data_IF_632002776978
#
_entry.id   IF_632002776978
#
_cell.length_a   1.000
_cell.length_b   1.000
_cell.length_c   1.000
_cell.angle_alpha   90.00
_cell.angle_beta   90.00
_cell.angle_gamma   90.00
#
_symmetry.space_group_name_H-M   'P 1'
#
loop_
_entity.id
_entity.type
_entity.pdbx_description
1 polymer ?
#
# COMPACT_ATOMS: atom_id res chain seq x y z
N UNK A 1 -26.54 33.01 -27.48
CA UNK A 1 -26.59 31.47 -26.82
C UNK A 1 -25.59 31.24 -26.53
N UNK A 2 -24.94 31.56 -25.01
CA UNK A 2 -24.13 31.14 -23.96
C UNK A 2 -23.93 29.62 -24.09
N UNK A 3 -23.13 28.71 -24.55
CA UNK A 3 -23.41 27.59 -24.13
C UNK A 3 -22.49 27.02 -22.82
N UNK A 4 -22.83 27.13 -21.20
CA UNK A 4 -22.01 26.44 -20.24
C UNK A 4 -21.86 25.58 -20.10
N UNK A 5 -20.35 25.07 -20.47
CA UNK A 5 -19.73 23.95 -20.28
C UNK A 5 -20.06 23.47 -19.19
N UNK A 6 -20.71 22.53 -18.41
CA UNK A 6 -20.87 22.11 -17.21
C UNK A 6 -19.59 21.96 -17.10
N UNK A 7 -18.78 22.33 -16.09
CA UNK A 7 -17.85 22.27 -15.06
C UNK A 7 -17.21 20.60 -14.67
N UNK A 8 -16.97 19.64 -15.34
CA UNK A 8 -16.74 18.21 -14.99
C UNK A 8 -15.88 18.87 -13.85
N UNK A 9 -16.16 18.45 -12.38
CA UNK A 9 -14.88 18.34 -11.13
C UNK A 9 -14.55 17.20 -11.64
N UNK A 10 -12.88 18.06 -11.80
CA UNK A 10 -11.87 17.04 -11.97
C UNK A 10 -11.67 16.53 -10.61
N UNK A 11 -12.27 15.02 -9.85
CA UNK A 11 -11.43 14.54 -8.94
C UNK A 11 -10.30 15.05 -8.97
N UNK A 12 -9.74 15.62 -7.80
CA UNK A 12 -8.04 15.66 -7.42
C UNK A 12 -7.30 14.94 -6.79
N UNK A 13 -7.97 14.58 -5.70
CA UNK A 13 -6.87 14.04 -4.69
C UNK A 13 -7.14 12.13 -4.70
N UNK A 14 -6.18 11.88 -3.99
CA UNK A 14 -6.07 10.53 -3.73
C UNK A 14 -6.33 9.71 -2.38
N UNK A 15 -6.62 8.79 -2.41
CA UNK A 15 -6.52 8.59 -0.26
C UNK A 15 -6.00 7.14 -0.24
N UNK A 16 -4.75 6.90 0.42
CA UNK A 16 -4.50 5.87 0.78
C UNK A 16 -4.66 5.38 2.19
N UNK A 17 -4.98 3.83 2.72
CA UNK A 17 -4.96 3.30 4.32
C UNK A 17 -3.89 2.32 4.00
N UNK A 18 -3.64 2.65 5.16
CA UNK A 18 -2.63 1.17 6.13
C UNK A 18 -3.09 0.43 7.27
N UNK A 19 -3.42 -0.49 6.83
CA UNK A 19 -3.89 -1.25 8.80
C UNK A 19 -3.27 -2.67 8.70
N UNK A 20 -2.34 -3.26 8.36
CA UNK A 20 -1.80 -4.43 8.24
C UNK A 20 -0.58 -4.58 9.40
N UNK A 21 -0.37 -3.37 9.77
CA UNK A 21 -0.19 -3.69 11.48
C UNK A 21 -1.11 -3.04 12.35
N UNK A 22 -0.43 -2.67 13.96
CA UNK A 22 -1.35 -2.84 14.90
C UNK A 22 -2.00 -0.99 14.35
N UNK A 23 -1.28 -0.15 13.71
CA UNK A 23 -1.43 1.56 13.55
C UNK A 23 -2.44 1.58 12.11
N UNK A 24 -2.97 2.63 12.10
CA UNK A 24 -3.63 3.12 11.09
C UNK A 24 -2.82 4.43 10.42
N UNK A 25 -2.60 3.92 9.46
CA UNK A 25 -1.88 5.00 8.57
C UNK A 25 -2.83 5.55 7.39
N UNK A 26 -3.19 6.53 7.48
CA UNK A 26 -3.64 7.64 6.35
C UNK A 26 -3.07 8.38 5.27
N UNK A 27 -2.91 8.33 3.99
CA UNK A 27 -2.64 9.51 3.90
C UNK A 27 -3.81 10.25 1.98
N UNK A 28 -3.57 11.41 2.04
CA UNK A 28 -4.23 12.57 0.97
C UNK A 28 -3.09 12.85 0.68
N UNK A 29 -3.32 12.76 -0.96
CA UNK A 29 -2.92 13.92 -1.90
C UNK A 29 -3.51 13.97 -3.24
N UNK A 30 -3.06 15.62 -3.86
CA UNK A 30 -3.61 15.98 -4.53
C UNK A 30 -2.04 15.93 -6.34
N UNK A 31 -1.06 15.20 -5.76
CA UNK A 31 0.20 15.18 -6.52
C UNK A 31 0.18 16.51 -7.21
N UNK A 32 0.12 17.58 -6.76
CA UNK A 32 0.36 19.07 -7.27
C UNK A 32 0.86 20.02 -6.21
N UNK A 33 1.34 19.10 -5.16
CA UNK A 33 1.80 19.71 -4.15
C UNK A 33 1.00 19.97 -2.82
N UNK A 34 -0.33 19.26 -2.18
CA UNK A 34 -0.94 19.11 -1.31
C UNK A 34 -0.75 17.64 -0.88
N UNK A 35 0.09 17.30 -0.11
CA UNK A 35 0.12 15.61 0.76
C UNK A 35 0.18 15.97 2.19
N UNK A 36 -0.56 15.12 2.55
CA UNK A 36 -0.93 15.18 4.00
C UNK A 36 -0.80 13.38 4.39
N UNK A 37 -0.31 12.82 5.48
CA UNK A 37 -0.03 12.05 6.59
C UNK A 37 -0.11 11.93 7.80
N UNK A 38 -0.57 10.55 8.16
CA UNK A 38 -1.08 10.33 9.92
C UNK A 38 -1.17 9.19 9.95
N UNK A 39 -0.32 8.44 11.12
CA UNK A 39 -0.36 7.36 11.75
C UNK A 39 -0.40 7.77 12.85
N UNK A 40 -1.78 6.72 13.21
CA UNK A 40 -2.34 6.76 14.83
C UNK A 40 -2.19 4.99 15.37
N UNK A 41 -1.93 4.89 16.43
CA UNK A 41 -1.52 3.43 17.18
C UNK A 41 -2.82 3.18 17.98
N UNK A 42 -3.39 1.96 17.17
CA UNK A 42 -5.13 2.08 17.54
C UNK A 42 -5.14 0.50 18.17
N UNK A 43 -4.26 -0.55 18.02
CA UNK A 43 -3.86 -1.38 18.47
C UNK A 43 -5.38 -2.54 18.47
N UNK A 44 -6.09 -2.60 19.50
CA UNK A 44 -7.35 -3.58 19.59
C UNK A 44 -8.40 -2.52 19.16
N UNK A 45 -8.24 -1.37 19.00
CA UNK A 45 -9.02 -0.55 18.39
C UNK A 45 -9.26 0.19 16.90
N UNK A 46 -8.55 -0.56 16.32
CA UNK A 46 -8.85 -0.24 15.32
C UNK A 46 -9.98 -0.47 14.20
N UNK A 47 -10.32 -1.51 14.54
CA UNK A 47 -11.82 -1.84 14.03
C UNK A 47 -13.22 -1.18 14.41
N UNK A 48 -13.23 -0.30 15.65
CA UNK A 48 -13.89 0.80 16.24
C UNK A 48 -13.86 2.20 16.15
N UNK A 49 -12.59 2.24 15.84
CA UNK A 49 -12.18 3.64 15.44
C UNK A 49 -11.87 4.31 14.22
N UNK A 50 -11.65 3.05 13.21
CA UNK A 50 -10.77 3.60 11.68
C UNK A 50 -11.94 4.68 10.96
N UNK A 51 -13.03 4.11 10.74
CA UNK A 51 -14.05 4.82 10.38
C UNK A 51 -14.28 6.60 10.67
N UNK A 52 -14.11 6.92 12.34
CA UNK A 52 -13.97 8.35 12.72
C UNK A 52 -12.83 8.86 12.22
N UNK A 53 -11.86 8.22 12.31
CA UNK A 53 -10.46 8.96 11.81
C UNK A 53 -10.39 8.89 10.40
N UNK A 54 -10.84 7.88 9.89
CA UNK A 54 -10.94 8.70 7.87
C UNK A 54 -11.97 9.50 8.06
N UNK A 55 -13.35 9.90 8.28
CA UNK A 55 -13.93 10.90 8.25
C UNK A 55 -13.33 12.12 9.00
N UNK A 56 -12.30 12.19 9.64
CA UNK A 56 -12.09 13.58 10.19
C UNK A 56 -10.42 13.59 9.01
N UNK A 57 -10.11 12.72 8.86
CA UNK A 57 -8.62 12.76 8.05
C UNK A 57 -9.31 13.40 6.90
N UNK A 58 -10.45 12.97 6.50
CA UNK A 58 -10.48 13.68 4.39
C UNK A 58 -10.46 15.04 4.98
N UNK A 59 -11.02 15.52 6.02
CA UNK A 59 -11.51 16.84 5.86
C UNK A 59 -9.84 17.82 5.45
N UNK A 60 -10.32 18.85 4.77
CA UNK A 60 -11.50 20.21 4.38
C UNK A 60 -11.96 19.13 3.19
N UNK A 61 -11.48 17.74 2.45
CA UNK A 61 -11.87 17.33 1.39
C UNK A 61 -13.06 16.78 1.26
N UNK A 62 -13.77 16.13 0.31
CA UNK A 62 -14.89 15.55 0.54
C UNK A 62 -14.55 14.31 0.22
N UNK A 63 -15.74 13.40 -0.04
CA UNK A 63 -15.49 11.65 -0.74
C UNK A 63 -15.63 11.85 -2.34
N UNK A 64 -16.24 12.72 -2.47
CA UNK A 64 -16.19 13.16 -4.14
C UNK A 64 -15.24 14.39 -4.70
N UNK A 65 -13.98 14.36 -3.98
CA UNK A 65 -12.89 15.00 -4.20
C UNK A 65 -12.37 13.74 -4.67
N UNK A 66 -12.45 12.62 -4.22
CA UNK A 66 -11.59 11.20 -4.30
C UNK A 66 -11.32 10.64 -6.12
N UNK A 67 -10.60 11.12 -6.57
CA UNK A 67 -10.54 9.98 -8.07
C UNK A 67 -9.81 8.76 -7.72
N UNK A 68 -9.43 8.53 -6.97
CA UNK A 68 -9.28 6.71 -6.50
C UNK A 68 -9.06 6.31 -4.82
N UNK A 69 -9.01 5.17 -4.52
CA UNK A 69 -8.20 4.59 -2.93
C UNK A 69 -7.14 3.75 -3.39
N UNK A 70 -6.29 3.70 -2.43
CA UNK A 70 -4.92 2.89 -2.33
C UNK A 70 -5.06 2.15 -0.76
N UNK A 71 -4.86 0.88 -0.84
CA UNK A 71 -4.66 0.01 0.42
C UNK A 71 -3.92 -0.81 0.56
N UNK A 72 -3.03 -1.14 1.15
CA UNK A 72 -2.14 -2.22 1.76
C UNK A 72 -2.57 -3.26 1.82
N UNK A 73 -2.52 -4.18 1.04
CA UNK A 73 -3.57 -5.50 0.64
C UNK A 73 -2.19 -6.45 1.60
N UNK A 74 -1.88 -6.46 2.42
CA UNK A 74 -0.82 -7.40 3.28
C UNK A 74 0.82 -7.16 2.14
N UNK A 75 1.31 -8.48 2.80
CA UNK A 75 1.19 -9.22 4.10
C UNK A 75 1.36 -8.49 5.53
N UNK A 76 1.02 -9.09 6.29
CA UNK A 76 0.63 -8.31 7.63
C UNK A 76 -0.56 -9.02 8.27
N UNK A 77 -0.96 -8.13 9.65
CA UNK A 77 -1.83 -8.91 10.38
C UNK A 77 -2.91 -9.10 9.73
N UNK A 78 -3.53 -10.40 9.86
CA UNK A 78 -4.68 -10.48 9.56
C UNK A 78 -6.10 -10.07 9.54
N UNK A 79 -6.85 -9.60 10.54
CA UNK A 79 -7.76 -9.04 10.87
C UNK A 79 -7.58 -7.28 10.23
N UNK A 80 -6.53 -7.20 10.63
CA UNK A 80 -5.84 -5.45 10.04
C UNK A 80 -6.11 -5.43 8.23
N UNK A 81 -5.53 -5.85 8.25
CA UNK A 81 -5.43 -6.09 6.73
C UNK A 81 -6.84 -6.43 6.00
N UNK A 82 -7.86 -7.27 6.31
CA UNK A 82 -8.89 -7.33 5.77
C UNK A 82 -9.86 -6.24 5.88
N UNK A 83 -9.55 -5.75 7.28
CA UNK A 83 -10.58 -4.47 7.70
C UNK A 83 -10.22 -3.65 6.37
N UNK A 84 -9.19 -2.98 6.50
CA UNK A 84 -8.81 -2.07 5.16
C UNK A 84 -9.16 -2.22 4.66
N UNK A 85 -8.67 -3.65 3.52
CA UNK A 85 -9.15 -3.87 2.35
C UNK A 85 -10.57 -3.73 2.04
N UNK A 86 -11.43 -4.29 3.19
CA UNK A 86 -12.99 -4.44 3.16
C UNK A 86 -13.34 -2.83 2.99
N UNK A 87 -13.09 -1.86 4.28
CA UNK A 87 -13.09 -0.09 4.11
C UNK A 87 -12.80 -0.17 2.47
N UNK A 88 -11.77 0.08 2.09
CA UNK A 88 -11.55 0.53 0.67
C UNK A 88 -12.43 -0.02 -0.34
N UNK A 89 -12.55 -1.13 -0.58
CA UNK A 89 -13.48 -1.55 -1.39
C UNK A 89 -14.89 -0.92 -1.03
N UNK A 90 -15.56 -1.10 0.16
CA UNK A 90 -16.46 -0.24 0.11
C UNK A 90 -16.94 1.11 0.16
N UNK A 91 -15.62 1.74 0.26
CA UNK A 91 -15.51 3.25 -0.39
C UNK A 91 -15.57 2.90 -1.83
N UNK A 92 -14.75 2.53 -2.41
CA UNK A 92 -14.51 2.86 -4.02
C UNK A 92 -15.83 1.87 -4.56
N UNK A 93 -16.57 1.44 -3.97
CA UNK A 93 -18.31 0.37 -4.64
C UNK A 93 -19.19 1.74 -4.08
N UNK A 94 -19.03 2.23 -3.28
CA UNK A 94 -20.19 4.04 -3.49
C UNK A 94 -19.44 4.97 -3.95
N UNK A 95 -18.38 5.27 -4.45
CA UNK A 95 -18.13 6.20 -4.80
C UNK A 95 -17.76 6.33 -6.48
N UNK A 96 -17.91 4.84 -6.46
CA UNK A 96 -17.75 4.36 -8.43
C UNK A 96 -15.90 4.83 -8.46
N UNK A 97 -14.92 4.67 -8.30
CA UNK A 97 -13.58 4.94 -8.26
C UNK A 97 -12.94 3.56 -7.82
N UNK A 98 -12.10 3.49 -8.78
CA UNK A 98 -10.61 2.45 -8.55
C UNK A 98 -10.25 2.22 -6.75
N UNK A 99 -10.03 1.36 -6.87
CA UNK A 99 -9.11 0.81 -5.34
C UNK A 99 -8.05 0.08 -6.08
N UNK A 100 -6.79 0.47 -5.58
CA UNK A 100 -5.37 -0.33 -5.95
C UNK A 100 -5.34 -0.66 -4.60
N UNK A 101 -4.50 -2.22 -4.69
CA UNK A 101 -3.88 -2.79 -3.74
C UNK A 101 -2.74 -3.01 -3.48
N UNK A 102 -1.87 -2.57 -3.57
CA UNK A 102 -0.33 -2.28 -2.88
C UNK A 102 -0.12 -3.47 -1.96
N UNK A 103 0.89 -3.79 -2.31
CA UNK A 103 2.01 -5.13 -1.59
C UNK A 103 2.86 -3.99 -0.10
N UNK A 104 2.21 -4.57 1.16
CA UNK A 104 3.28 -3.89 1.93
C UNK A 104 4.71 -3.93 2.08
N UNK A 105 5.26 -5.20 1.31
CA UNK A 105 6.66 -5.30 1.44
C UNK A 105 7.15 -4.30 0.14
N UNK A 106 5.85 -4.32 -1.13
CA UNK A 106 6.30 -3.30 -2.23
C UNK A 106 6.79 -1.69 -1.56
N UNK A 107 5.57 -1.24 -0.87
CA UNK A 107 5.66 0.14 0.18
C UNK A 107 7.18 0.01 0.95
N UNK A 108 7.56 -0.43 1.33
CA UNK A 108 8.35 -0.45 2.05
C UNK A 108 9.87 -0.66 1.51
N UNK A 109 9.93 -1.34 0.09
CA UNK A 109 11.09 -1.08 -0.65
C UNK A 109 11.03 0.14 -1.21
N UNK A 110 9.62 1.05 -1.91
CA UNK A 110 9.58 2.40 -2.22
C UNK A 110 10.15 3.28 -1.39
N UNK A 111 9.20 2.60 -0.08
CA UNK A 111 9.47 3.74 1.27
C UNK A 111 11.67 4.42 1.10
N UNK A 112 12.41 2.74 1.05
CA UNK A 112 13.87 2.90 1.06
C UNK A 112 14.77 3.47 -0.14
N UNK A 113 13.83 3.05 -1.45
CA UNK A 113 14.32 3.50 -2.45
C UNK A 113 14.64 4.97 -2.40
N UNK A 114 13.40 5.75 -1.77
CA UNK A 114 13.78 7.19 -1.99
C UNK A 114 14.59 7.62 -1.40
N UNK A 115 15.58 6.83 -0.04
CA UNK A 115 16.43 7.24 0.23
C UNK A 115 17.88 7.07 -0.17
N UNK A 116 17.88 6.56 -1.19
CA UNK A 116 19.27 6.38 -1.59
C UNK A 116 19.14 6.95 -3.47
N UNK A 117 20.07 7.64 -3.58
CA UNK A 117 20.72 8.20 -5.22
C UNK A 117 20.90 6.69 -6.26
N UNK A 118 21.06 5.66 -5.87
CA UNK A 118 21.63 4.67 -6.80
C UNK A 118 20.30 3.72 -7.00
N UNK A 119 20.09 3.03 -7.90
CA UNK A 119 18.69 2.48 -8.43
C UNK A 119 19.67 0.90 -7.29
N UNK A 120 18.54 0.22 -6.63
CA UNK A 120 18.84 -1.03 -5.71
C UNK A 120 17.73 -2.09 -5.88
N UNK A 121 18.35 -3.21 -6.39
CA UNK A 121 17.69 -4.22 -5.82
C UNK A 121 17.15 -4.33 -4.28
N UNK A 122 15.77 -4.77 -3.67
CA UNK A 122 15.68 -4.03 -2.32
C UNK A 122 14.81 -5.51 -1.94
N UNK A 123 15.47 -6.33 -1.16
CA UNK A 123 15.07 -7.62 -0.45
C UNK A 123 14.40 -7.14 0.82
N UNK A 124 13.20 -7.12 1.00
CA UNK A 124 12.29 -7.19 2.17
C UNK A 124 11.72 -8.45 2.40
N UNK A 125 12.09 -8.45 4.11
CA UNK A 125 11.69 -9.69 5.19
C UNK A 125 10.76 -9.21 5.76
N UNK A 126 9.61 -9.76 6.39
CA UNK A 126 8.90 -9.35 7.57
C UNK A 126 8.58 -10.83 8.02
N UNK A 127 8.69 -10.97 9.46
CA UNK A 127 8.18 -11.97 10.01
C UNK A 127 6.82 -12.49 9.76
N UNK A 128 6.73 -13.96 9.48
CA UNK A 128 5.05 -14.62 9.14
C UNK A 128 4.54 -15.69 10.59
N UNK A 129 4.18 -16.21 10.60
CA UNK A 129 4.00 -17.25 11.65
C UNK A 129 4.82 -18.58 11.71
N UNK A 130 4.41 -19.03 12.81
CA UNK A 130 5.52 -20.65 12.41
C UNK A 130 6.81 -20.81 12.08
N UNK A 131 7.68 -19.44 12.84
CA UNK A 131 8.78 -19.33 12.38
C UNK A 131 9.07 -19.13 10.83
N UNK A 132 8.47 -19.01 10.11
CA UNK A 132 8.35 -18.12 8.46
C UNK A 132 8.38 -16.65 7.96
N UNK A 133 8.67 -16.95 6.99
CA UNK A 133 9.01 -15.01 6.81
C UNK A 133 7.94 -14.76 5.82
N UNK A 134 7.22 -13.63 5.53
CA UNK A 134 7.40 -12.94 4.12
C UNK A 134 8.35 -12.43 3.42
N UNK A 135 8.57 -12.06 2.10
CA UNK A 135 10.10 -12.18 1.55
C UNK A 135 9.24 -11.76 0.11
N UNK A 136 9.88 -10.44 -0.63
CA UNK A 136 9.90 -9.59 -1.47
C UNK A 136 11.26 -9.49 -2.33
N UNK A 137 11.18 -9.36 -3.19
CA UNK A 137 12.38 -8.66 -3.97
C UNK A 137 11.75 -7.79 -5.04
N UNK A 138 12.67 -6.44 -4.95
CA UNK A 138 11.93 -5.42 -5.64
C UNK A 138 13.71 -4.56 -6.06
N UNK A 139 13.09 -4.05 -7.23
CA UNK A 139 14.63 -3.15 -8.21
C UNK A 139 14.11 -2.02 -8.63
N UNK A 140 14.11 -0.76 -7.97
CA UNK A 140 13.89 0.72 -7.95
C UNK A 140 14.82 1.52 -9.49
N UNK A 141 13.68 1.27 -10.73
CA UNK A 141 14.33 2.15 -11.87
C UNK A 141 13.96 3.60 -11.55
N UNK A 142 15.28 4.20 -11.25
CA UNK A 142 15.14 5.72 -11.11
C UNK A 142 14.95 6.22 -12.40
N UNK A 143 15.33 6.16 -13.45
CA UNK A 143 15.26 6.59 -14.69
C UNK A 143 13.83 7.17 -15.01
N UNK A 144 13.27 6.09 -14.61
CA UNK A 144 11.43 5.73 -15.10
C UNK A 144 11.07 6.11 -13.60
N UNK A 145 11.11 6.08 -12.45
CA UNK A 145 10.59 6.40 -11.16
C UNK A 145 9.73 5.13 -10.57
N UNK A 146 10.30 3.85 -11.23
CA UNK A 146 9.12 2.69 -10.96
C UNK A 146 9.73 1.87 -10.09
N UNK A 147 8.84 1.07 -9.64
CA UNK A 147 9.67 -0.10 -8.77
C UNK A 147 8.59 -1.58 -9.79
N UNK A 148 9.79 -2.61 -10.02
CA UNK A 148 9.55 -3.52 -10.65
C UNK A 148 10.04 -5.16 -9.32
N UNK A 149 9.10 -5.76 -9.91
CA UNK A 149 8.49 -6.87 -8.94
C UNK A 149 9.79 -7.79 -9.52
N UNK A 150 10.94 -8.24 -8.60
CA UNK A 150 11.86 -9.33 -9.07
C UNK A 150 11.59 -10.59 -8.55
N UNK A 151 11.05 -10.73 -7.42
CA UNK A 151 10.03 -11.74 -6.73
C UNK A 151 9.29 -11.31 -6.15
N UNK A 152 7.76 -11.81 -6.66
CA UNK A 152 6.33 -11.54 -5.60
C UNK A 152 6.45 -11.93 -4.70
N UNK A 153 5.97 -11.11 -2.85
CA UNK A 153 5.48 -11.77 -2.08
C UNK A 153 5.39 -12.92 -1.97
N UNK A 154 6.02 -13.48 -0.94
CA UNK A 154 5.46 -14.85 -0.52
C UNK A 154 6.38 -15.87 0.63
N UNK A 155 5.83 -16.69 1.07
CA UNK A 155 5.83 -17.11 2.71
C UNK A 155 7.09 -17.71 2.10
N UNK A 156 8.32 -17.90 2.77
CA UNK A 156 9.26 -18.91 3.35
C UNK A 156 9.99 -19.35 4.70
N UNK A 157 10.65 -20.16 4.41
CA UNK A 157 11.47 -20.37 5.85
C UNK A 157 12.34 -19.54 5.59
N UNK A 158 13.44 -19.52 6.88
CA UNK A 158 14.30 -18.70 6.84
C UNK A 158 16.04 -19.10 6.17
N UNK A 159 15.77 -20.52 6.27
CA UNK A 159 16.64 -21.16 5.21
C UNK A 159 16.55 -20.95 3.64
N UNK A 160 15.29 -21.10 3.01
CA UNK A 160 15.25 -21.29 1.84
C UNK A 160 15.12 -19.49 1.34
N UNK A 161 14.87 -18.34 1.99
CA UNK A 161 15.01 -17.22 1.86
C UNK A 161 16.94 -16.79 1.82
N UNK A 162 17.32 -17.73 2.27
CA UNK A 162 19.18 -17.27 2.83
C UNK A 162 19.70 -17.83 1.50
N UNK A 163 19.12 -18.97 0.87
CA UNK A 163 19.56 -19.42 -0.37
C UNK A 163 19.09 -18.62 -1.88
N UNK A 164 17.97 -18.20 -1.47
CA UNK A 164 17.74 -17.43 -2.72
C UNK A 164 18.03 -16.16 -2.67
N UNK A 165 18.79 -15.36 -1.18
CA UNK A 165 19.65 -14.24 -1.39
C UNK A 165 21.06 -14.44 -2.08
N UNK A 166 21.65 -15.60 -1.11
CA UNK A 166 23.04 -16.07 -1.84
C UNK A 166 22.95 -16.44 -3.17
N UNK A 167 22.14 -16.80 -4.17
CA UNK A 167 21.88 -17.12 -5.67
C UNK A 167 21.63 -15.62 -6.15
N UNK A 168 21.11 -14.60 -5.86
CA UNK A 168 20.91 -13.26 -5.94
C UNK A 168 22.16 -12.81 -7.05
N UNK A 169 21.72 -12.81 -8.67
CA UNK A 169 22.97 -12.19 -9.09
C UNK A 169 23.57 -10.44 -8.93
N UNK A 170 22.51 -9.99 -8.30
CA UNK A 170 22.99 -8.63 -7.66
C UNK A 170 23.27 -8.49 -6.44
N UNK A 171 23.58 -7.55 -5.77
CA UNK A 171 23.71 -6.65 -4.62
C UNK A 171 22.75 -6.27 -4.33
N UNK A 172 22.09 -6.85 -3.37
CA UNK A 172 20.53 -6.39 -2.67
C UNK A 172 20.69 -6.09 -1.22
N UNK A 173 20.35 -4.80 -1.03
CA UNK A 173 19.98 -4.22 0.37
C UNK A 173 18.78 -5.22 0.66
N UNK A 174 19.31 -5.76 1.60
CA UNK A 174 18.14 -6.49 2.81
C UNK A 174 17.31 -5.47 4.01
N UNK A 175 16.30 -5.32 3.95
CA UNK A 175 15.47 -4.82 5.07
C UNK A 175 14.58 -5.53 6.14
N UNK A 176 14.58 -5.63 6.97
CA UNK A 176 13.74 -6.35 8.06
C UNK A 176 12.29 -5.36 8.50
N UNK A 177 11.48 -5.48 7.74
CA UNK A 177 10.34 -4.58 8.00
C UNK A 177 9.32 -5.46 9.54
N UNK A 178 9.33 -4.71 10.40
CA UNK A 178 9.02 -5.26 11.84
C UNK A 178 7.98 -4.62 12.26
N UNK A 179 8.45 -3.00 12.72
CA UNK A 179 7.16 -2.52 12.81
C UNK A 179 7.29 -1.32 12.60
N UNK A 180 6.10 -0.62 12.60
CA UNK A 180 6.11 1.37 12.09
C UNK A 180 5.33 1.20 10.88
N UNK A 181 4.50 0.09 10.05
CA UNK A 181 5.08 -0.16 8.54
C UNK A 181 3.37 0.98 8.15
N UNK A 182 2.68 0.91 8.92
CA UNK A 182 1.93 2.11 8.42
C UNK A 182 2.35 3.53 8.38
N UNK A 183 3.87 4.18 8.51
CA UNK A 183 4.27 5.08 8.20
C UNK A 183 4.65 4.98 6.50
N UNK A 184 4.66 3.86 5.81
CA UNK A 184 4.33 3.90 4.54
C UNK A 184 3.15 4.11 4.02
N UNK A 185 2.16 4.50 4.36
CA UNK A 185 0.89 5.11 3.38
C UNK A 185 1.46 5.83 2.30
N UNK A 186 2.35 6.82 2.60
CA UNK A 186 2.50 7.32 1.48
C UNK A 186 3.28 6.96 0.00
N UNK A 187 4.02 5.49 0.17
CA UNK A 187 4.50 5.12 -0.62
C UNK A 187 3.21 4.28 -1.00
N UNK A 188 2.23 3.84 -0.42
CA UNK A 188 1.08 3.07 -0.86
C UNK A 188 0.32 3.89 -1.76
N UNK A 189 0.44 5.26 -1.83
CA UNK A 189 0.10 6.04 -2.34
C UNK A 189 0.60 6.50 -3.54
N UNK A 190 1.80 6.73 -3.66
CA UNK A 190 2.68 6.93 -4.84
C UNK A 190 2.63 5.56 -5.71
N UNK A 191 2.97 4.53 -5.17
CA UNK A 191 2.93 3.47 -6.19
C UNK A 191 1.25 3.53 -6.64
N UNK A 192 0.45 3.23 -5.56
CA UNK A 192 -0.86 3.58 -6.79
C UNK A 192 -1.19 4.71 -8.03
N UNK A 193 -0.78 5.75 -7.69
CA UNK A 193 -0.27 7.07 -8.83
C UNK A 193 0.36 6.39 -9.58
N UNK A 194 1.03 6.16 -9.81
CA UNK A 194 2.23 5.42 -10.93
C UNK A 194 1.18 4.21 -11.37
N UNK A 195 0.74 3.63 -11.32
CA UNK A 195 -0.37 2.62 -11.82
C UNK A 195 -1.05 3.24 -12.57
N UNK A 196 -1.92 4.33 -11.54
CA UNK A 196 -2.71 5.37 -12.07
C UNK A 196 -2.94 5.71 -13.29
N UNK A 197 -0.95 6.44 -13.37
CA UNK A 197 -0.52 7.69 -14.54
C UNK A 197 -0.11 6.17 -15.60
N UNK A 198 0.06 5.29 -15.59
CA UNK A 198 0.27 4.05 -16.52
C UNK A 198 -1.30 3.45 -16.88
N UNK A 199 -2.85 4.63 -16.91
CA UNK A 199 -3.91 4.08 -17.39
C UNK A 199 -4.67 3.06 -16.61
N UNK A 200 -4.12 2.08 -15.07
CA UNK A 200 -4.23 1.18 -14.88
C UNK A 200 -5.61 1.88 -13.82
N UNK A 201 -6.74 0.99 -14.07
CA UNK A 201 -7.70 1.28 -13.67
C UNK A 201 -8.56 0.46 -12.85
N UNK A 202 -8.28 -0.87 -11.73
CA UNK A 202 -8.55 -1.78 -11.14
C UNK A 202 -10.14 -1.46 -10.98
N UNK A 203 -11.12 -2.53 -10.66
CA UNK A 203 -11.94 -2.32 -10.33
C UNK A 203 -11.71 -2.88 -9.07
N UNK A 204 -13.27 -1.72 -7.87
CA UNK A 204 -12.91 -1.89 -6.41
C UNK A 204 -13.11 -3.82 -5.89
N UNK A 205 -13.39 -4.45 -6.71
CA UNK A 205 -13.96 -6.08 -6.73
C UNK A 205 -12.36 -6.57 -6.30
N UNK A 206 -11.59 -6.06 -7.63
CA UNK A 206 -10.44 -6.84 -8.10
C UNK A 206 -9.19 -6.51 -6.18
N UNK A 207 -9.35 -5.66 -5.51
CA UNK A 207 -8.87 -5.73 -4.61
C UNK A 207 -8.96 -6.07 -3.28
N UNK A 208 -7.96 -7.84 -3.34
CA UNK A 208 -8.29 -8.32 -2.51
C UNK A 208 -7.22 -8.48 -1.56
N UNK A 209 -7.50 -9.18 -0.27
CA UNK A 209 -6.52 -9.23 0.81
C UNK A 209 -5.21 -10.06 0.69
N UNK A 210 -3.88 -9.97 1.06
CA UNK A 210 -2.50 -10.97 1.00
C UNK A 210 -1.99 -11.41 2.67
N UNK A 211 -2.87 -12.94 2.29
CA UNK A 211 -2.53 -13.17 3.81
C UNK A 211 -0.79 -14.37 3.51
N UNK A 212 -1.12 -14.91 2.41
CA UNK A 212 0.29 -15.61 2.28
C UNK A 212 0.06 -17.13 3.02
N UNK A 213 -0.24 -17.03 4.11
CA UNK A 213 -0.77 -18.04 4.97
C UNK A 213 -2.11 -18.33 5.14
N UNK A 214 -2.71 -19.60 5.25
CA UNK A 214 -3.71 -19.88 6.05
C UNK A 214 -4.16 -19.82 7.45
N UNK A 215 -4.84 -19.02 7.89
CA UNK A 215 -4.83 -19.13 9.14
C UNK A 215 -5.28 -20.68 10.11
N UNK A 216 -5.66 -21.16 9.76
CA UNK A 216 -6.03 -22.55 10.10
C UNK A 216 -5.42 -23.90 9.31
N UNK A 217 -4.88 -24.81 9.63
CA UNK A 217 -4.48 -26.10 8.91
C UNK A 217 -5.68 -27.10 8.79
N UNK A 218 -6.04 -27.21 7.37
CA UNK A 218 -7.27 -28.06 7.55
C UNK A 218 -6.70 -29.73 7.48
#
# INVERSE_FOLDING_TARGET
MTTELKGFVINKYALALHTTTPELGLAISDFAGETRSQVWNLGRDLSSLLHQYLIEFVKPQTWADLSFIAVAKGPGGFTGTRIGVVTARTLGQQLDIPVFAISTLAAVAWSEAGKSPNPKTIAVEMPAQRGQIFAGIYEFESDVSQLRVCLSDRVLTPEAWQEILANWHTNSQLIQAQSGLAATVTSILELANLDWQEGKYPNWSEALPYYGQHPVEV
#
